data_IF_393707097258
#
_entry.id   IF_393707097258
#
_cell.length_a   1.000
_cell.length_b   1.000
_cell.length_c   1.000
_cell.angle_alpha   90.00
_cell.angle_beta   90.00
_cell.angle_gamma   90.00
#
_symmetry.space_group_name_H-M   'P 1'
#
loop_
_entity.id
_entity.type
_entity.pdbx_description
1 polymer ?
#
# COMPACT_ATOMS: atom_id res chain seq x y z
N UNK A 1 -24.56 -13.36 7.07
CA UNK A 1 -23.14 -12.88 6.98
C UNK A 1 -22.28 -13.66 6.55
N UNK A 2 -21.46 -13.72 5.61
CA UNK A 2 -20.20 -14.49 5.23
C UNK A 2 -18.77 -14.03 6.16
N UNK A 3 -17.90 -14.84 6.37
CA UNK A 3 -16.55 -14.49 6.60
C UNK A 3 -16.07 -13.46 5.81
N UNK A 4 -16.06 -13.48 4.51
CA UNK A 4 -15.65 -12.16 3.50
C UNK A 4 -16.25 -11.14 3.84
N UNK A 5 -17.47 -11.42 3.59
CA UNK A 5 -17.98 -9.64 4.13
C UNK A 5 -18.14 -9.00 5.54
N UNK A 6 -17.77 -10.43 6.11
CA UNK A 6 -17.11 -9.14 7.64
C UNK A 6 -15.62 -8.67 7.60
N UNK A 7 -14.86 -9.15 6.55
CA UNK A 7 -13.71 -8.83 6.44
C UNK A 7 -13.58 -7.78 5.62
N UNK A 8 -14.67 -7.80 4.66
CA UNK A 8 -14.89 -6.52 4.03
C UNK A 8 -15.21 -5.48 4.82
N UNK A 9 -16.24 -5.52 5.88
CA UNK A 9 -16.68 -4.50 6.90
C UNK A 9 -15.19 -3.92 7.29
N UNK A 10 -14.60 -4.67 7.67
CA UNK A 10 -13.66 -4.43 9.20
C UNK A 10 -12.78 -3.76 7.88
N UNK A 11 -12.30 -3.88 6.80
CA UNK A 11 -11.31 -3.31 5.88
C UNK A 11 -11.90 -1.98 5.68
N UNK A 12 -13.30 -1.73 5.44
CA UNK A 12 -13.97 -0.44 4.95
C UNK A 12 -13.53 0.72 6.73
N UNK A 13 -14.38 -0.35 7.59
CA UNK A 13 -14.09 0.76 8.26
C UNK A 13 -12.88 0.87 8.99
N UNK A 14 -11.61 0.06 8.99
CA UNK A 14 -10.41 0.51 9.28
C UNK A 14 -9.50 1.61 8.20
N UNK A 15 -10.14 1.55 6.53
CA UNK A 15 -10.40 2.69 5.51
C UNK A 15 -10.86 3.83 6.51
N UNK A 16 -11.86 4.11 7.14
CA UNK A 16 -12.58 5.40 7.21
C UNK A 16 -11.78 5.71 8.73
N UNK A 17 -10.92 5.23 9.64
CA UNK A 17 -10.57 5.52 10.62
C UNK A 17 -9.21 6.27 9.77
N UNK A 18 -8.63 5.15 9.19
CA UNK A 18 -7.28 5.41 8.70
C UNK A 18 -7.20 7.18 8.23
N UNK A 19 -8.58 7.17 7.58
CA UNK A 19 -8.92 8.69 6.72
C UNK A 19 -8.76 10.23 7.53
N UNK A 20 -10.01 9.61 8.52
CA UNK A 20 -9.94 10.40 9.54
C UNK A 20 -9.05 10.62 10.71
N UNK A 21 -7.78 9.79 10.20
CA UNK A 21 -6.59 10.14 11.14
C UNK A 21 -5.79 11.11 10.54
N UNK A 22 -6.05 11.04 8.81
CA UNK A 22 -4.78 11.84 8.12
C UNK A 22 -5.90 13.42 7.76
N UNK A 23 -7.22 13.26 7.96
CA UNK A 23 -7.41 14.70 8.33
C UNK A 23 -7.26 15.49 9.65
N UNK A 24 -7.20 14.53 10.61
CA UNK A 24 -7.20 15.34 12.15
C UNK A 24 -6.16 15.62 12.52
N UNK A 25 -5.30 14.43 12.40
CA UNK A 25 -3.82 14.43 13.15
C UNK A 25 -2.67 15.61 12.46
N UNK A 26 -2.93 16.02 11.21
CA UNK A 26 -1.84 16.78 10.35
C UNK A 26 -0.41 16.50 10.55
N UNK A 27 0.18 15.32 10.40
CA UNK A 27 1.59 14.11 10.36
C UNK A 27 2.13 14.99 9.53
N UNK A 28 3.49 15.35 9.32
CA UNK A 28 4.62 15.70 8.19
C UNK A 28 5.02 14.75 7.49
N UNK A 29 5.06 13.54 8.73
CA UNK A 29 6.20 12.31 8.29
C UNK A 29 4.90 10.74 8.85
N UNK A 30 4.24 10.18 8.14
CA UNK A 30 3.86 9.02 7.86
C UNK A 30 4.47 7.61 9.14
N UNK A 31 3.78 7.15 9.64
CA UNK A 31 4.31 6.37 10.61
C UNK A 31 4.80 4.70 10.21
N UNK A 32 6.21 4.39 10.02
CA UNK A 32 7.08 3.43 9.79
C UNK A 32 6.27 2.50 10.43
N UNK A 33 6.19 2.14 11.28
CA UNK A 33 5.61 0.69 12.28
C UNK A 33 4.02 0.48 11.22
N UNK A 34 3.47 1.38 11.17
CA UNK A 34 1.71 1.72 10.88
C UNK A 34 2.06 1.06 8.95
N UNK A 35 2.53 1.27 8.28
CA UNK A 35 3.27 0.75 6.76
C UNK A 35 3.60 -0.63 6.55
N UNK A 36 4.70 -0.90 7.58
CA UNK A 36 5.75 -2.11 7.85
C UNK A 36 4.43 -3.36 8.11
N UNK A 37 3.73 -2.80 9.06
CA UNK A 37 2.15 -3.92 9.65
C UNK A 37 1.28 -4.15 8.76
N UNK A 38 0.89 -3.32 7.64
CA UNK A 38 0.19 -3.54 6.99
C UNK A 38 0.62 -3.95 5.72
N UNK A 39 2.17 -3.35 5.31
CA UNK A 39 2.50 -4.59 4.05
C UNK A 39 2.66 -6.22 4.76
N UNK A 40 3.21 -6.06 5.70
CA UNK A 40 3.43 -7.83 6.23
C UNK A 40 1.80 -8.31 6.62
N UNK A 41 0.81 -7.56 7.12
CA UNK A 41 -0.14 -8.74 6.97
C UNK A 41 -1.01 -8.44 5.83
N UNK A 42 -1.28 -7.77 4.82
CA UNK A 42 -1.25 -7.38 3.45
C UNK A 42 -0.99 -8.51 2.68
N UNK A 43 0.77 -8.66 2.59
CA UNK A 43 1.36 -9.61 2.01
C UNK A 43 1.24 -10.99 2.56
N UNK A 44 0.80 -11.33 3.78
CA UNK A 44 0.59 -12.55 4.29
C UNK A 44 -0.97 -12.86 4.00
N UNK A 45 -1.52 -12.42 3.62
CA UNK A 45 -3.02 -12.73 2.94
C UNK A 45 -3.13 -12.34 1.75
N UNK A 46 -2.66 -11.84 0.79
CA UNK A 46 -2.05 -11.58 -0.44
C UNK A 46 -1.37 -13.72 -0.48
N UNK A 47 -0.37 -13.76 0.10
CA UNK A 47 0.51 -14.76 -0.37
C UNK A 47 -0.60 -16.33 0.07
N UNK A 48 -1.84 -16.49 1.27
CA UNK A 48 -2.69 -17.25 0.92
C UNK A 48 -3.23 -17.24 0.35
N UNK A 49 -3.66 -16.02 -0.56
CA UNK A 49 -4.50 -16.09 -2.16
C UNK A 49 -3.78 -17.28 -3.16
N UNK A 50 -2.49 -16.64 -3.22
CA UNK A 50 -1.31 -16.36 -4.30
C UNK A 50 -1.24 -18.60 -3.92
N UNK A 51 -1.21 -19.27 -2.69
CA UNK A 51 -1.00 -20.57 -2.30
C UNK A 51 -2.43 -21.48 -2.89
N UNK A 52 -3.38 -20.50 -2.20
CA UNK A 52 -5.10 -21.25 -2.88
C UNK A 52 -5.40 -20.85 -4.31
N UNK A 53 -5.38 -20.01 -4.89
CA UNK A 53 -5.79 -19.80 -6.09
C UNK A 53 -4.86 -19.24 -7.48
N UNK A 54 -3.89 -19.14 -6.96
CA UNK A 54 -2.48 -18.77 -8.00
C UNK A 54 -2.76 -17.54 -8.33
N UNK A 55 -1.76 -16.83 -8.93
CA UNK A 55 -1.79 -15.42 -9.56
C UNK A 55 -3.36 -15.21 -10.45
N UNK A 56 -3.27 -16.12 -11.17
CA UNK A 56 -4.19 -16.26 -12.54
C UNK A 56 -6.07 -15.76 -11.76
N UNK A 57 -6.03 -16.45 -10.53
CA UNK A 57 -7.25 -15.74 -9.56
C UNK A 57 -7.73 -14.15 -10.24
N UNK A 58 -6.58 -13.37 -9.48
CA UNK A 58 -6.61 -12.21 -9.81
C UNK A 58 -6.50 -11.82 -10.97
N UNK A 59 -6.24 -12.22 -12.64
CA UNK A 59 -6.82 -11.97 -13.84
C UNK A 59 -8.13 -12.19 -13.63
N UNK A 60 -8.80 -13.16 -13.53
CA UNK A 60 -9.89 -13.94 -13.81
C UNK A 60 -11.08 -13.03 -13.24
N UNK A 61 -10.48 -12.07 -11.31
CA UNK A 61 -11.85 -11.68 -11.08
C UNK A 61 -11.63 -9.96 -11.68
N UNK A 62 -10.53 -9.84 -12.08
CA UNK A 62 -10.34 -8.28 -12.79
C UNK A 62 -11.26 -8.24 -14.03
N UNK A 63 -11.61 -9.55 -14.45
CA UNK A 63 -12.19 -9.79 -16.07
C UNK A 63 -13.26 -9.90 -16.31
N UNK A 64 -13.77 -10.51 -15.26
CA UNK A 64 -15.24 -10.93 -15.11
C UNK A 64 -16.42 -9.88 -15.88
N UNK A 65 -16.10 -8.62 -15.76
CA UNK A 65 -17.13 -7.85 -15.81
C UNK A 65 -16.59 -6.43 -15.86
N UNK A 66 -17.24 -5.17 -16.05
CA UNK A 66 -17.08 -3.94 -16.14
C UNK A 66 -16.65 -3.20 -14.69
N UNK A 67 -16.72 -4.12 -13.67
CA UNK A 67 -17.04 -3.43 -12.12
C UNK A 67 -15.28 -4.01 -11.53
N UNK A 68 -14.86 -5.11 -12.34
CA UNK A 68 -13.85 -6.33 -12.09
C UNK A 68 -13.02 -5.19 -12.65
N UNK A 69 -13.36 -4.63 -14.16
CA UNK A 69 -12.37 -3.96 -14.58
C UNK A 69 -11.98 -2.62 -14.07
N UNK A 70 -13.34 -2.04 -13.63
CA UNK A 70 -12.82 -0.38 -13.12
C UNK A 70 -11.96 -1.16 -11.60
N UNK A 71 -12.51 -1.66 -10.81
CA UNK A 71 -11.56 -2.13 -9.37
C UNK A 71 -10.09 -2.23 -10.11
N UNK A 72 -9.66 -3.08 -10.91
CA UNK A 72 -8.05 -2.65 -11.39
C UNK A 72 -7.91 -1.78 -11.91
N UNK A 73 -8.76 -0.86 -12.78
CA UNK A 73 -8.26 0.70 -13.18
C UNK A 73 -8.14 1.10 -11.94
N UNK A 74 -8.48 1.50 -11.18
CA UNK A 74 -8.59 1.80 -9.71
C UNK A 74 -7.46 2.15 -9.12
N UNK A 75 -7.32 0.45 -8.46
CA UNK A 75 -6.06 0.28 -7.88
C UNK A 75 -4.63 0.90 -8.79
N UNK A 76 -4.07 0.38 -10.43
CA UNK A 76 -3.35 0.96 -10.96
C UNK A 76 -3.18 2.48 -10.52
N UNK A 77 -3.98 3.25 -10.55
CA UNK A 77 -4.13 4.81 -10.85
C UNK A 77 -3.73 4.69 -8.85
N UNK A 78 -4.08 4.33 -8.34
CA UNK A 78 -4.06 5.07 -6.99
C UNK A 78 -2.31 4.27 -6.73
N UNK A 79 -2.08 3.11 -7.31
CA UNK A 79 -0.84 2.60 -6.98
C UNK A 79 0.29 4.06 -7.84
N UNK A 80 -0.04 4.02 -8.99
CA UNK A 80 0.53 5.37 -9.75
C UNK A 80 0.78 6.61 -9.20
N UNK A 81 -0.39 7.16 -8.65
CA UNK A 81 -0.30 8.48 -8.15
C UNK A 81 0.05 8.28 -6.96
N UNK A 82 0.44 7.87 -6.08
CA UNK A 82 1.01 7.63 -4.49
C UNK A 82 2.47 7.23 -4.87
N UNK A 83 2.85 6.38 -5.87
CA UNK A 83 4.54 6.32 -6.49
C UNK A 83 4.76 7.53 -6.57
N UNK A 84 4.09 8.20 -7.62
CA UNK A 84 4.21 9.83 -7.87
C UNK A 84 4.25 11.36 -6.96
N UNK A 85 3.74 10.57 -5.88
CA UNK A 85 4.18 11.67 -5.08
C UNK A 85 5.23 11.30 -3.93
N UNK A 86 5.36 9.93 -3.69
CA UNK A 86 6.47 9.01 -2.98
C UNK A 86 7.93 8.98 -3.93
N UNK A 87 8.11 9.18 -4.73
CA UNK A 87 9.13 8.98 -5.64
C UNK A 87 10.06 9.97 -5.36
N UNK A 88 9.48 11.16 -5.42
CA UNK A 88 10.77 12.39 -5.23
C UNK A 88 11.04 12.89 -3.61
N UNK A 89 10.61 12.17 -2.54
CA UNK A 89 10.65 12.03 -1.09
C UNK A 89 11.83 10.85 -0.77
N UNK A 90 11.65 9.63 -1.78
CA UNK A 90 12.43 8.44 -1.60
C UNK A 90 13.72 8.97 -2.30
N UNK A 91 13.66 9.89 -3.28
CA UNK A 91 14.95 10.15 -4.12
C UNK A 91 15.90 11.28 -2.71
N UNK A 92 15.22 12.15 -2.41
CA UNK A 92 15.86 13.05 -1.32
C UNK A 92 16.26 12.10 -0.23
N UNK A 93 15.91 11.02 0.41
CA UNK A 93 16.47 10.01 1.47
C UNK A 93 17.30 8.98 0.90
N UNK A 94 18.19 8.87 -0.89
CA UNK A 94 19.00 8.34 -1.25
C UNK A 94 18.33 6.92 -1.26
N UNK A 95 17.00 6.65 -1.36
CA UNK A 95 16.70 5.36 -1.71
C UNK A 95 16.91 5.39 -3.47
N UNK A 96 16.98 3.73 -3.66
CA UNK A 96 17.06 3.85 -5.07
C UNK A 96 15.60 3.26 -5.67
N UNK A 97 15.28 4.50 -6.50
CA UNK A 97 13.68 4.33 -6.56
C UNK A 97 13.72 4.01 -7.50
N UNK A 98 14.68 3.30 -8.82
CA UNK A 98 13.75 2.34 -9.61
C UNK A 98 13.84 0.61 -9.27
N UNK A 99 14.38 0.54 -8.61
CA UNK A 99 14.15 -1.09 -7.39
C UNK A 99 12.89 -1.13 -6.88
N UNK A 100 12.68 0.05 -5.93
CA UNK A 100 11.44 0.41 -5.08
C UNK A 100 10.44 0.50 -6.02
N UNK A 101 10.23 1.26 -7.28
CA UNK A 101 9.53 0.85 -8.40
C UNK A 101 9.68 0.11 -9.29
N UNK A 102 9.83 -0.77 -9.67
CA UNK A 102 9.72 -1.74 -10.18
C UNK A 102 9.34 -3.07 -8.75
N UNK A 103 9.54 -3.05 -7.75
CA UNK A 103 9.04 -3.72 -6.68
C UNK A 103 7.74 -3.32 -6.27
N UNK A 104 7.06 -2.13 -6.61
CA UNK A 104 5.53 -1.58 -6.35
C UNK A 104 5.05 -1.66 -7.33
N UNK A 105 5.65 -1.49 -8.87
CA UNK A 105 5.08 -2.00 -10.73
C UNK A 105 4.31 -3.61 -10.74
N UNK A 106 5.10 -4.04 -9.61
CA UNK A 106 5.02 -5.65 -9.34
C UNK A 106 4.00 -6.30 -8.56
N UNK A 107 4.05 -5.21 -7.58
CA UNK A 107 3.12 -5.90 -6.38
C UNK A 107 2.16 -4.93 -5.95
N UNK A 108 1.96 -3.82 -6.07
CA UNK A 108 0.82 -2.51 -5.80
C UNK A 108 1.65 -2.16 -4.62
N UNK A 109 0.38 -2.53 -3.92
CA UNK A 109 0.32 -1.62 -2.54
C UNK A 109 1.21 -2.23 -2.09
N UNK A 110 1.35 -3.78 -1.73
CA UNK A 110 2.55 -4.31 -0.63
C UNK A 110 4.15 -3.71 -1.10
N UNK A 111 4.41 -3.98 -2.32
CA UNK A 111 5.35 -2.66 -2.53
C UNK A 111 5.80 -1.39 -2.24
N UNK A 112 4.23 -1.03 -2.26
CA UNK A 112 4.36 0.58 -1.86
C UNK A 112 4.41 1.01 -0.43
N UNK A 113 3.44 -0.66 0.35
CA UNK A 113 3.71 -0.15 1.87
C UNK A 113 5.59 -0.51 2.67
N UNK A 114 5.82 -1.66 1.62
CA UNK A 114 7.55 -1.60 2.18
C UNK A 114 8.23 0.01 1.91
N UNK A 115 7.70 0.10 0.81
CA UNK A 115 8.65 1.61 -0.03
C UNK A 115 8.49 3.19 1.17
N UNK A 116 7.22 2.93 2.06
CA UNK A 116 6.91 3.99 2.43
C UNK A 116 7.63 3.35 3.81
N UNK A 117 7.21 2.70 4.60
CA UNK A 117 7.66 2.22 5.48
C UNK A 117 9.31 2.62 5.88
N UNK A 118 10.08 2.06 4.99
CA UNK A 118 11.54 2.50 5.02
C UNK A 118 12.38 4.03 4.38
N UNK A 119 11.14 4.70 3.59
CA UNK A 119 10.60 6.34 3.44
C UNK A 119 11.19 6.97 4.92
N UNK A 120 9.65 6.27 6.09
CA UNK A 120 9.46 7.46 7.03
C UNK A 120 10.33 6.98 7.79
N UNK A 121 11.08 5.97 7.73
CA UNK A 121 12.59 5.13 8.63
C UNK A 121 13.26 6.30 8.44
N UNK A 122 14.05 6.67 7.11
CA UNK A 122 14.72 7.57 6.93
C UNK A 122 14.64 8.92 7.07
N UNK A 123 13.25 9.61 6.79
CA UNK A 123 12.87 10.64 7.02
C UNK A 123 13.37 11.35 8.39
N UNK A 124 12.53 10.53 9.47
CA UNK A 124 12.68 10.66 11.43
C UNK A 124 13.72 10.60 11.29
N UNK A 125 15.12 9.89 11.18
CA UNK A 125 16.51 9.71 11.24
C UNK A 125 17.17 10.96 10.63
N UNK A 126 17.04 11.51 9.49
CA UNK A 126 17.39 12.65 9.00
C UNK A 126 16.73 13.66 10.05
N UNK A 127 15.43 13.82 10.35
CA UNK A 127 15.57 14.93 11.42
C UNK A 127 15.91 14.57 12.78
N UNK A 128 16.19 13.65 13.53
CA UNK A 128 16.45 13.22 14.33
C UNK A 128 18.54 13.83 14.36
N UNK A 129 18.81 14.11 13.23
CA UNK A 129 20.04 14.34 13.19
C UNK A 129 20.50 15.50 13.12
N UNK A 130 19.30 16.42 12.73
CA UNK A 130 19.54 17.41 12.46
C UNK A 130 18.95 18.67 13.55
N UNK A 131 18.55 17.69 14.08
CA UNK A 131 18.00 18.83 15.62
C UNK A 131 18.99 18.53 16.96
#
# INVERSE_FOLDING_TARGET
>A
MTAFEFIWLAAYAGGFIALLTILIAKREVGSTAIAAILCAVFGAFTAVQIVQDGVIGFFINHTQDLTGLQVWWDLLMCALIALFFIAPRARKQGMNVTLWGLFVGTTASIGLLAMCARLFWLERQASARAA
#
